data_IF_796083616955
#
_entry.id   IF_796083616955
#
_cell.length_a   1.000
_cell.length_b   1.000
_cell.length_c   1.000
_cell.angle_alpha   90.00
_cell.angle_beta   90.00
_cell.angle_gamma   90.00
#
_symmetry.space_group_name_H-M   'P 1'
#
loop_
_entity.id
_entity.type
_entity.pdbx_description
1 polymer ?
#
# COMPACT_ATOMS: atom_id res chain seq x y z
N UNK A 1 3.78 4.46 15.93
CA UNK A 1 5.15 4.30 15.40
C UNK A 1 5.30 4.08 13.90
N UNK A 2 5.22 4.59 13.19
CA UNK A 2 5.64 4.57 11.69
C UNK A 2 6.54 3.50 11.31
N UNK A 3 5.98 1.98 11.01
CA UNK A 3 6.88 1.26 10.39
C UNK A 3 6.81 1.27 8.47
N UNK A 4 7.80 1.33 8.31
CA UNK A 4 8.58 0.92 6.66
C UNK A 4 8.13 -0.65 6.19
N UNK A 5 6.47 -0.41 5.15
CA UNK A 5 5.97 -1.36 4.92
C UNK A 5 6.57 -1.92 3.69
N UNK A 6 7.08 -0.97 3.07
CA UNK A 6 8.12 -1.20 1.88
C UNK A 6 9.07 -0.83 1.61
N UNK A 7 10.37 -1.51 2.08
CA UNK A 7 11.51 -1.28 2.06
C UNK A 7 11.72 -0.77 0.36
N UNK A 8 12.08 -1.50 -0.33
CA UNK A 8 12.34 -1.17 -1.64
C UNK A 8 11.59 -0.11 -2.53
N UNK A 9 10.58 0.28 -2.33
CA UNK A 9 10.20 1.85 -2.21
C UNK A 9 9.80 2.98 -1.48
N UNK A 10 10.88 2.35 -0.01
CA UNK A 10 10.68 3.48 0.95
C UNK A 10 9.65 3.89 1.27
N UNK A 11 8.77 2.91 1.37
CA UNK A 11 7.03 3.51 2.21
C UNK A 11 7.30 2.86 3.52
N UNK A 12 6.25 4.30 3.91
CA UNK A 12 5.74 3.85 5.70
C UNK A 12 4.38 3.75 5.71
N UNK A 13 4.13 2.66 6.71
CA UNK A 13 2.78 2.19 6.47
C UNK A 13 1.39 3.35 7.20
N UNK A 14 2.06 4.19 7.46
CA UNK A 14 0.82 5.43 7.19
C UNK A 14 1.35 6.80 5.98
N UNK A 15 1.78 6.17 5.65
CA UNK A 15 1.77 7.06 4.31
C UNK A 15 1.11 6.50 3.28
N UNK A 16 1.33 5.29 3.28
CA UNK A 16 0.15 4.36 2.50
C UNK A 16 -1.13 4.49 2.87
N UNK A 17 -1.01 4.25 4.17
CA UNK A 17 -3.11 4.53 4.57
C UNK A 17 -3.19 5.89 3.91
N UNK A 18 -2.50 6.96 4.28
CA UNK A 18 -3.02 8.11 3.51
C UNK A 18 -3.24 8.08 2.70
N UNK A 19 -2.66 7.43 1.67
CA UNK A 19 -2.67 7.75 0.16
C UNK A 19 -4.08 6.63 -0.03
N UNK A 20 -4.12 5.47 0.72
CA UNK A 20 -5.45 4.98 0.49
C UNK A 20 -6.63 5.36 0.88
N UNK A 21 -6.24 6.18 1.51
CA UNK A 21 -7.88 7.19 2.07
C UNK A 21 -8.35 8.36 0.99
N UNK A 22 -7.50 8.59 0.39
CA UNK A 22 -7.32 9.86 -0.52
C UNK A 22 -7.45 9.00 -1.93
N UNK A 23 -7.14 8.00 -2.40
CA UNK A 23 -7.70 7.44 -3.66
C UNK A 23 -8.36 6.02 -3.31
N UNK A 24 -8.96 5.72 -4.36
CA UNK A 24 -9.64 4.64 -4.71
C UNK A 24 -9.23 3.20 -5.51
N UNK A 25 -8.18 2.80 -4.34
CA UNK A 25 -7.44 1.60 -4.93
C UNK A 25 -8.31 0.06 -3.91
N UNK A 26 -8.22 -0.68 -4.73
CA UNK A 26 -9.17 -1.95 -4.72
C UNK A 26 -7.93 -3.68 -5.19
N UNK A 27 -7.26 -3.17 -5.41
CA UNK A 27 -6.21 -4.00 -5.47
C UNK A 27 -4.61 -3.47 -5.54
N UNK A 28 -3.53 -4.65 -5.32
CA UNK A 28 -2.09 -4.50 -5.36
C UNK A 28 -1.95 -3.90 -6.58
N UNK A 29 -2.49 -4.44 -7.89
CA UNK A 29 -2.30 -4.15 -9.31
C UNK A 29 -2.33 -2.73 -9.81
N UNK A 30 -3.60 -2.16 -9.50
CA UNK A 30 -3.78 -0.40 -9.03
C UNK A 30 -2.34 0.00 -8.12
N UNK A 31 -2.35 -0.34 -7.06
CA UNK A 31 -1.53 0.80 -6.47
C UNK A 31 -0.23 0.41 -7.23
N UNK A 32 0.38 -0.73 -7.70
CA UNK A 32 1.71 -0.41 -8.49
C UNK A 32 1.56 -0.01 -9.57
N UNK A 33 -0.03 0.55 -10.33
CA UNK A 33 0.08 1.03 -11.41
C UNK A 33 0.04 2.16 -10.98
N UNK A 34 -0.56 2.90 -11.02
CA UNK A 34 -0.64 4.36 -10.15
C UNK A 34 0.15 5.25 -9.31
N UNK A 35 0.70 4.34 -8.18
CA UNK A 35 1.27 4.79 -7.43
C UNK A 35 3.33 4.06 -7.20
N UNK A 36 3.33 3.65 -7.83
CA UNK A 36 4.37 2.65 -8.23
C UNK A 36 5.05 2.31 -6.61
N UNK A 37 4.23 1.35 -5.92
CA UNK A 37 4.53 1.25 -4.88
C UNK A 37 4.43 -0.81 -5.11
N UNK A 38 5.23 -0.93 -3.78
CA UNK A 38 5.42 -2.74 -4.22
C UNK A 38 5.20 -3.16 -5.67
N UNK A 39 6.44 -2.21 -6.37
CA UNK A 39 6.55 -2.52 -7.79
C UNK A 39 7.76 -3.06 -8.05
N UNK A 40 8.87 -3.67 -7.78
CA UNK A 40 10.27 -3.86 -7.20
C UNK A 40 10.15 -5.30 -7.26
N UNK A 41 10.75 -5.52 -5.78
CA UNK A 41 10.75 -6.69 -4.93
C UNK A 41 9.28 -7.82 -4.90
N UNK A 42 8.49 -7.50 -4.77
CA UNK A 42 7.12 -7.89 -3.96
C UNK A 42 7.13 -8.77 -3.38
N UNK A 43 8.22 -8.52 -2.38
CA UNK A 43 8.43 -9.14 -0.80
C UNK A 43 7.15 -8.21 0.32
N UNK A 44 6.82 -7.47 -0.01
CA UNK A 44 6.00 -6.42 1.18
C UNK A 44 4.13 -6.80 0.59
N UNK A 45 4.19 -7.60 -0.32
CA UNK A 45 2.93 -7.37 -1.13
C UNK A 45 1.60 -8.15 -0.04
N UNK A 46 1.65 -9.05 0.80
CA UNK A 46 0.85 -9.82 1.69
C UNK A 46 0.61 -8.33 2.71
N UNK A 47 1.50 -7.51 2.96
CA UNK A 47 1.12 -6.42 4.30
C UNK A 47 0.98 -5.19 3.65
N UNK A 48 0.95 -5.11 2.41
CA UNK A 48 0.23 -3.94 1.28
C UNK A 48 -1.14 -4.44 0.77
N UNK A 49 -1.48 -5.69 1.20
CA UNK A 49 -3.15 -6.19 0.53
C UNK A 49 -3.80 -5.93 1.90
N UNK A 50 -3.34 -6.32 2.61
CA UNK A 50 -3.73 -6.11 4.27
C UNK A 50 -4.13 -4.54 4.47
N UNK A 51 -3.46 -4.26 4.15
CA UNK A 51 -3.72 -2.37 4.07
C UNK A 51 -4.73 -1.87 3.19
N UNK A 52 -4.48 -2.10 1.68
CA UNK A 52 -5.68 -2.44 0.95
C UNK A 52 -7.10 -2.78 1.19
N UNK A 53 -7.11 -4.02 2.02
CA UNK A 53 -8.38 -4.80 2.60
C UNK A 53 -9.06 -3.55 3.39
N UNK A 54 -7.69 -3.06 4.65
CA UNK A 54 -8.06 -2.59 5.75
C UNK A 54 -9.21 -0.84 5.26
N UNK A 55 -8.36 -0.35 4.23
CA UNK A 55 -8.69 0.49 3.49
C UNK A 55 -9.87 0.22 3.29
N UNK A 56 -10.52 -0.53 1.99
CA UNK A 56 -11.73 -0.75 1.66
C UNK A 56 -13.28 -1.57 2.62
N UNK A 57 -12.84 -1.95 3.90
CA UNK A 57 -13.44 -2.18 4.88
C UNK A 57 -13.81 -0.86 5.70
N UNK A 58 -12.99 0.28 5.83
CA UNK A 58 -13.61 1.35 6.10
C UNK A 58 -14.24 2.38 5.37
N UNK A 59 -14.72 2.52 4.07
CA UNK A 59 -15.51 2.83 3.25
C UNK A 59 -16.77 2.55 3.37
#
# INVERSE_FOLDING_TARGET
MAEVICLCNQIWDEDLREYLANHEINSIEELREEASICNKCMQCEELVQAEIYHARMKR
#
